data_IF_355463130858
#
_entry.id   IF_355463130858
#
_cell.length_a   1.000
_cell.length_b   1.000
_cell.length_c   1.000
_cell.angle_alpha   90.00
_cell.angle_beta   90.00
_cell.angle_gamma   90.00
#
_symmetry.space_group_name_H-M   'P 1'
#
loop_
_entity.id
_entity.type
_entity.pdbx_description
1 polymer ?
#
# COMPACT_ATOMS: atom_id res chain seq x y z
N UNK A 1 -31.49 -46.07 -23.41
CA UNK A 1 -30.76 -45.41 -22.30
C UNK A 1 -29.49 -44.48 -23.73
N UNK A 2 -29.53 -43.01 -23.22
CA UNK A 2 -28.82 -42.21 -23.79
C UNK A 2 -27.72 -41.88 -22.74
N UNK A 3 -26.56 -41.97 -22.99
CA UNK A 3 -25.50 -41.52 -22.36
C UNK A 3 -25.04 -40.28 -22.37
N UNK A 4 -25.30 -39.28 -21.46
CA UNK A 4 -25.00 -37.85 -21.33
C UNK A 4 -23.52 -37.57 -22.27
N UNK A 5 -23.62 -36.25 -23.08
CA UNK A 5 -22.43 -36.00 -23.55
C UNK A 5 -22.31 -34.88 -22.52
N UNK A 6 -20.61 -35.05 -22.30
CA UNK A 6 -19.84 -34.42 -21.83
C UNK A 6 -19.56 -32.98 -22.27
N UNK A 7 -20.16 -32.16 -21.86
CA UNK A 7 -19.67 -30.80 -21.83
C UNK A 7 -17.99 -30.20 -22.24
N UNK A 8 -17.61 -29.82 -22.71
CA UNK A 8 -15.86 -29.77 -22.91
C UNK A 8 -16.04 -28.23 -22.14
N UNK A 9 -14.67 -29.26 -20.99
CA UNK A 9 -14.14 -28.51 -19.84
C UNK A 9 -13.60 -27.15 -20.60
N UNK A 10 -14.20 -25.72 -19.66
CA UNK A 10 -13.60 -24.47 -20.41
C UNK A 10 -12.17 -24.49 -19.99
N UNK A 11 -11.38 -24.42 -20.53
CA UNK A 11 -9.47 -24.05 -20.08
C UNK A 11 -9.62 -23.47 -19.16
N UNK A 12 -8.67 -23.68 -18.33
CA UNK A 12 -8.24 -23.34 -17.05
C UNK A 12 -6.98 -22.52 -17.47
N UNK A 13 -7.32 -20.79 -17.18
CA UNK A 13 -5.49 -20.09 -17.35
C UNK A 13 -4.43 -20.45 -16.73
N UNK A 14 -4.29 -20.44 -17.90
CA UNK A 14 -2.34 -20.71 -17.45
C UNK A 14 -1.56 -19.66 -16.80
N UNK A 15 -1.81 -19.25 -15.80
CA UNK A 15 -1.57 -18.18 -14.90
C UNK A 15 -0.50 -18.71 -13.83
N UNK A 16 0.36 -17.95 -13.76
CA UNK A 16 1.47 -18.16 -12.60
C UNK A 16 0.49 -18.46 -11.35
N UNK A 17 0.64 -19.28 -10.50
CA UNK A 17 0.32 -19.43 -9.02
C UNK A 17 0.83 -19.38 -8.09
N UNK A 18 0.98 -17.94 -7.74
CA UNK A 18 1.96 -17.73 -6.38
C UNK A 18 1.36 -18.38 -4.67
N UNK A 19 1.61 -18.36 -3.81
CA UNK A 19 1.50 -19.13 -2.60
C UNK A 19 1.22 -17.92 -1.83
N UNK A 20 -0.03 -17.65 -1.32
CA UNK A 20 -0.20 -16.64 0.09
C UNK A 20 0.93 -16.88 1.29
N UNK A 21 1.05 -15.41 1.55
CA UNK A 21 2.15 -15.37 2.74
C UNK A 21 1.55 -15.82 4.07
N UNK A 22 2.32 -16.61 4.79
CA UNK A 22 1.88 -17.46 6.09
C UNK A 22 2.05 -16.24 7.29
N UNK A 23 1.54 -15.68 7.59
CA UNK A 23 1.76 -14.47 8.84
C UNK A 23 2.24 -15.12 10.06
N UNK A 24 2.80 -14.51 11.40
CA UNK A 24 3.02 -14.87 12.44
C UNK A 24 2.27 -15.07 12.94
N UNK A 25 2.40 -16.05 14.07
CA UNK A 25 0.95 -16.53 15.19
C UNK A 25 1.50 -15.50 16.28
N UNK A 26 2.34 -15.04 16.86
CA UNK A 26 3.09 -13.98 17.89
C UNK A 26 1.92 -12.53 17.21
N UNK A 27 1.94 -11.92 18.34
CA UNK A 27 1.32 -10.50 18.44
C UNK A 27 2.18 -9.30 17.83
N UNK A 28 3.40 -9.51 18.14
CA UNK A 28 4.26 -8.66 18.04
C UNK A 28 5.51 -8.48 16.92
N UNK A 29 5.37 -8.25 15.90
CA UNK A 29 6.51 -8.11 14.54
C UNK A 29 7.29 -7.11 14.40
N UNK A 30 8.83 -7.63 14.32
CA UNK A 30 9.44 -6.65 13.52
C UNK A 30 9.36 -6.39 12.37
N UNK A 31 8.99 -5.32 12.04
CA UNK A 31 8.30 -4.98 10.54
C UNK A 31 9.41 -3.56 10.20
N UNK A 32 9.78 -3.42 8.69
CA UNK A 32 9.61 -2.63 7.64
C UNK A 32 8.50 -1.83 7.06
N UNK A 33 8.63 -0.58 7.15
CA UNK A 33 7.15 0.01 6.25
C UNK A 33 7.83 0.38 5.17
N UNK A 34 7.02 -0.20 4.12
CA UNK A 34 7.67 -0.38 2.39
C UNK A 34 6.82 0.73 2.19
N UNK A 35 5.89 1.00 2.34
CA UNK A 35 4.52 1.98 1.74
C UNK A 35 3.43 2.73 2.43
N UNK A 36 3.42 3.61 2.36
CA UNK A 36 2.51 4.40 3.12
C UNK A 36 1.21 5.29 1.80
N UNK A 37 -0.19 4.52 2.19
CA UNK A 37 -1.13 5.02 1.40
C UNK A 37 -2.11 6.54 2.18
N UNK A 38 -2.37 5.53 3.30
CA UNK A 38 -3.01 5.96 4.16
C UNK A 38 -2.89 5.32 5.49
N UNK A 39 -3.86 5.95 6.56
CA UNK A 39 -3.54 5.59 7.89
C UNK A 39 -4.22 4.44 7.71
N UNK A 40 -5.05 3.82 7.01
CA UNK A 40 -5.72 2.34 6.62
C UNK A 40 -5.23 1.49 5.71
N UNK A 41 -3.98 2.06 5.37
CA UNK A 41 -3.29 1.79 4.17
C UNK A 41 -1.96 1.60 4.25
N UNK A 42 -1.13 1.19 5.67
CA UNK A 42 0.38 1.12 5.13
C UNK A 42 0.83 -0.29 4.97
N UNK A 43 2.18 -0.31 4.18
CA UNK A 43 2.74 -2.03 2.96
C UNK A 43 3.57 -2.19 4.46
N UNK A 44 3.95 -2.96 4.60
CA UNK A 44 5.24 -3.09 5.58
C UNK A 44 5.26 -4.82 5.00
N UNK A 45 6.87 -5.20 5.79
CA UNK A 45 7.69 -6.15 5.36
C UNK A 45 7.76 -6.96 6.45
N UNK A 46 7.99 -8.36 7.15
CA UNK A 46 8.52 -8.80 7.89
C UNK A 46 10.34 -8.88 8.09
N UNK A 47 10.97 -8.68 9.08
CA UNK A 47 12.41 -8.58 9.29
C UNK A 47 13.07 -9.72 9.55
N UNK A 48 12.03 -10.32 10.73
CA UNK A 48 12.84 -11.46 11.00
C UNK A 48 12.39 -12.50 11.18
N UNK A 49 11.41 -12.56 9.81
CA UNK A 49 10.85 -14.29 9.87
C UNK A 49 11.64 -14.69 8.39
N UNK A 50 11.33 -16.03 8.78
CA UNK A 50 12.28 -16.93 7.26
C UNK A 50 11.82 -16.57 6.08
N UNK A 51 11.28 -15.38 5.81
CA UNK A 51 11.29 -14.92 4.25
C UNK A 51 12.24 -13.32 4.20
N UNK A 52 12.48 -13.30 4.94
CA UNK A 52 13.56 -11.99 4.85
C UNK A 52 14.68 -11.54 3.65
N UNK A 53 15.30 -12.67 4.65
CA UNK A 53 16.79 -12.86 3.61
C UNK A 53 16.13 -13.46 2.43
N UNK A 54 15.38 -14.82 1.91
CA UNK A 54 14.61 -15.53 1.02
C UNK A 54 14.53 -13.93 -0.06
N UNK A 55 13.82 -12.68 0.60
CA UNK A 55 13.50 -11.51 -0.43
C UNK A 55 15.03 -11.11 -0.53
N UNK A 56 15.59 -10.54 -0.44
CA UNK A 56 16.99 -10.36 -1.18
C UNK A 56 17.25 -10.83 -1.74
N UNK A 57 17.90 -12.53 -1.39
CA UNK A 57 17.87 -13.24 -2.43
C UNK A 57 17.32 -13.57 -3.73
N UNK A 58 15.96 -13.28 -3.64
CA UNK A 58 14.97 -13.35 -4.67
C UNK A 58 15.32 -11.76 -5.42
N UNK A 59 15.21 -10.70 -5.08
CA UNK A 59 15.29 -9.05 -5.70
C UNK A 59 16.90 -9.07 -6.76
N UNK A 60 18.12 -9.39 -5.93
CA UNK A 60 18.88 -9.93 -6.51
C UNK A 60 18.80 -10.59 -7.65
N UNK A 61 18.49 -12.02 -7.42
CA UNK A 61 18.88 -13.09 -8.85
C UNK A 61 17.30 -12.53 -9.76
N UNK A 62 16.44 -11.81 -9.39
CA UNK A 62 14.95 -11.30 -10.34
C UNK A 62 16.06 -10.42 -11.48
N UNK A 63 16.83 -9.50 -10.60
CA UNK A 63 17.32 -8.34 -11.19
C UNK A 63 18.43 -8.82 -12.00
N UNK A 64 19.11 -9.87 -11.59
CA UNK A 64 20.02 -10.80 -12.35
C UNK A 64 19.40 -10.99 -13.62
N UNK A 65 18.42 -11.85 -13.94
CA UNK A 65 17.75 -12.42 -14.35
C UNK A 65 17.05 -11.66 -15.88
N UNK A 66 16.36 -10.43 -15.24
CA UNK A 66 15.69 -9.73 -16.30
C UNK A 66 16.69 -8.58 -16.61
N UNK A 67 17.81 -8.56 -16.78
CA UNK A 67 18.81 -7.54 -16.96
C UNK A 67 19.12 -8.33 -18.40
N UNK A 68 19.00 -9.69 -18.79
CA UNK A 68 18.65 -10.04 -20.28
C UNK A 68 17.92 -10.23 -20.71
N UNK A 69 16.38 -9.82 -20.04
CA UNK A 69 15.31 -10.40 -21.40
C UNK A 69 14.83 -8.74 -21.90
N UNK A 70 14.74 -8.73 -22.74
CA UNK A 70 14.18 -8.13 -23.59
C UNK A 70 13.10 -8.33 -24.11
N UNK A 71 12.28 -9.11 -24.10
CA UNK A 71 11.16 -9.12 -24.89
C UNK A 71 10.14 -9.58 -23.75
N UNK A 72 9.20 -8.00 -24.45
CA UNK A 72 8.13 -8.23 -23.15
C UNK A 72 7.10 -9.78 -23.01
N UNK A 73 5.98 -9.45 -22.28
CA UNK A 73 4.87 -10.10 -22.30
C UNK A 73 4.13 -10.29 -23.59
N UNK A 74 3.66 -11.68 -23.83
CA UNK A 74 3.09 -11.48 -25.43
C UNK A 74 1.87 -10.96 -25.01
N UNK A 75 0.58 -11.36 -23.83
CA UNK A 75 -0.36 -11.23 -23.38
C UNK A 75 -0.40 -10.13 -22.05
N UNK A 76 -0.90 -9.34 -22.08
CA UNK A 76 -1.57 -8.87 -20.36
C UNK A 76 -2.83 -9.64 -19.68
N UNK A 77 -2.64 -10.02 -18.70
CA UNK A 77 -4.09 -10.57 -17.94
C UNK A 77 -3.90 -10.30 -16.87
N UNK A 78 -5.44 -9.50 -16.32
CA UNK A 78 -5.61 -8.37 -15.33
C UNK A 78 -5.61 -10.35 -13.83
N UNK A 79 -5.01 -9.84 -13.15
CA UNK A 79 -4.69 -11.19 -12.04
C UNK A 79 -3.63 -11.57 -12.02
N UNK A 80 -2.98 -11.41 -13.01
CA UNK A 80 -1.64 -12.26 -13.18
C UNK A 80 -0.60 -11.74 -12.82
N UNK A 81 0.95 -12.69 -12.61
CA UNK A 81 2.07 -11.81 -11.97
C UNK A 81 2.68 -11.81 -13.08
N UNK A 82 3.82 -10.62 -12.94
CA UNK A 82 4.84 -10.06 -14.37
C UNK A 82 5.73 -9.46 -13.46
N UNK A 83 6.92 -9.57 -14.03
CA UNK A 83 7.96 -8.47 -13.32
C UNK A 83 8.16 -7.18 -14.26
N UNK A 84 8.69 -6.09 -13.65
CA UNK A 84 8.47 -4.94 -14.53
C UNK A 84 10.52 -4.51 -14.30
N UNK A 85 10.88 -3.72 -15.28
CA UNK A 85 12.33 -2.89 -14.54
C UNK A 85 12.51 -1.60 -14.44
N UNK A 86 12.61 -1.39 -13.55
CA UNK A 86 13.06 -0.07 -12.74
C UNK A 86 14.45 0.50 -12.77
N UNK A 87 14.83 1.01 -13.24
CA UNK A 87 16.56 1.38 -12.90
C UNK A 87 17.11 0.55 -12.50
N UNK A 88 17.29 -0.75 -13.73
CA UNK A 88 18.00 -1.63 -13.33
C UNK A 88 17.64 -3.24 -12.43
N UNK A 89 16.61 -2.28 -11.39
CA UNK A 89 16.01 -3.28 -10.60
C UNK A 89 14.60 -3.24 -11.07
N UNK A 90 14.77 -5.28 -11.06
CA UNK A 90 13.44 -6.18 -11.63
C UNK A 90 13.00 -6.41 -10.20
N UNK A 91 11.54 -5.99 -10.38
CA UNK A 91 10.13 -6.07 -9.56
C UNK A 91 9.26 -7.24 -9.86
N UNK A 92 8.67 -7.53 -9.35
CA UNK A 92 7.38 -8.40 -9.27
C UNK A 92 5.84 -7.50 -9.00
N UNK A 93 4.95 -7.72 -9.57
CA UNK A 93 4.35 -7.20 -10.17
C UNK A 93 2.96 -8.25 -10.20
N UNK A 94 1.73 -7.75 -9.61
CA UNK A 94 0.60 -8.19 -10.50
C UNK A 94 -0.36 -6.65 -11.10
N UNK A 95 -1.03 -7.66 -12.22
CA UNK A 95 -1.74 -6.50 -12.96
C UNK A 95 -3.11 -6.12 -12.20
N UNK A 96 -3.37 -5.60 -11.84
CA UNK A 96 -5.10 -4.63 -11.04
C UNK A 96 -5.62 -4.07 -12.22
N UNK A 97 -5.63 -3.96 -13.22
CA UNK A 97 -6.35 -3.64 -14.53
C UNK A 97 -5.32 -3.35 -15.97
N UNK A 98 -5.71 -3.58 -16.96
CA UNK A 98 -5.79 -3.07 -18.08
C UNK A 98 -6.37 -2.49 -19.12
N UNK A 99 -6.13 -1.60 -20.07
CA UNK A 99 -6.60 -0.81 -21.14
C UNK A 99 -5.86 -1.43 -22.11
N UNK A 100 -6.38 -2.59 -23.15
CA UNK A 100 -5.98 -2.62 -24.42
C UNK A 100 -6.11 -1.56 -25.48
N UNK A 101 -6.69 -0.34 -25.31
CA UNK A 101 -6.58 1.06 -26.47
C UNK A 101 -5.08 1.36 -26.51
N UNK A 102 -5.20 1.86 -25.07
CA UNK A 102 -3.57 3.08 -24.99
C UNK A 102 -2.59 1.47 -24.61
N UNK A 103 -2.51 0.62 -24.35
CA UNK A 103 -1.68 -0.63 -23.77
C UNK A 103 -1.23 -0.13 -22.23
N UNK A 104 -2.02 1.05 -21.68
CA UNK A 104 -1.52 0.88 -19.77
C UNK A 104 -2.24 0.10 -18.99
N UNK A 105 -1.51 -0.50 -18.08
CA UNK A 105 -1.75 -1.39 -16.96
C UNK A 105 -1.76 -0.80 -15.80
N UNK A 106 -2.35 -1.04 -15.04
CA UNK A 106 -2.34 -0.93 -13.29
C UNK A 106 -1.45 -1.78 -12.70
N UNK A 107 -0.22 -1.88 -11.93
CA UNK A 107 0.27 -2.79 -11.02
C UNK A 107 0.21 -2.80 -10.03
N UNK A 108 -0.15 -3.76 -9.01
CA UNK A 108 0.34 -3.36 -7.77
C UNK A 108 1.56 -4.44 -8.06
N UNK A 109 2.80 -3.61 -6.86
CA UNK A 109 4.32 -4.42 -6.47
C UNK A 109 3.48 -5.29 -5.38
N UNK A 110 4.24 -6.27 -5.71
CA UNK A 110 3.32 -7.39 -4.63
C UNK A 110 4.45 -7.49 -3.56
N UNK A 111 5.55 -6.94 -3.53
CA UNK A 111 6.47 -7.19 -2.29
C UNK A 111 6.71 -5.69 -1.06
N UNK A 112 6.39 -4.76 -1.80
CA UNK A 112 6.25 -3.12 -1.61
C UNK A 112 5.14 -2.55 -1.07
N UNK A 113 3.86 -2.78 -2.17
CA UNK A 113 2.28 -2.77 -1.47
C UNK A 113 2.32 -0.99 -2.33
N UNK A 114 3.19 -0.86 -3.34
CA UNK A 114 3.02 0.79 -3.62
C UNK A 114 2.07 0.44 -5.20
N UNK A 115 1.15 0.82 -5.61
CA UNK A 115 1.07 1.22 -7.39
C UNK A 115 1.19 1.93 -8.11
N UNK A 116 1.37 1.69 -9.39
CA UNK A 116 1.95 2.59 -10.63
C UNK A 116 1.01 2.01 -11.64
N UNK A 117 1.17 3.05 -13.11
CA UNK A 117 -0.02 2.89 -14.15
C UNK A 117 1.41 2.71 -14.92
N UNK A 118 1.57 1.43 -16.11
CA UNK A 118 2.46 1.18 -16.76
C UNK A 118 2.48 0.75 -18.03
N UNK A 119 3.21 1.03 -18.86
CA UNK A 119 3.31 0.83 -20.56
C UNK A 119 2.87 -0.96 -20.36
N UNK A 120 2.39 -1.69 -20.50
CA UNK A 120 2.27 -3.25 -21.23
C UNK A 120 3.81 -3.70 -21.92
N UNK A 121 4.45 -3.23 -22.45
CA UNK A 121 5.79 -2.68 -23.11
C UNK A 121 6.78 -3.11 -22.29
N UNK A 122 6.73 -2.69 -20.65
CA UNK A 122 7.33 -2.67 -19.47
C UNK A 122 7.31 -4.10 -18.62
N UNK A 123 5.98 -4.67 -19.13
CA UNK A 123 5.32 -6.02 -18.50
C UNK A 123 6.44 -7.49 -19.04
N UNK A 124 6.76 -8.34 -17.90
CA UNK A 124 7.77 -9.38 -18.79
C UNK A 124 6.89 -10.50 -18.06
N UNK A 125 6.58 -11.64 -18.68
CA UNK A 125 6.32 -12.34 -17.91
C UNK A 125 7.19 -13.36 -16.39
N UNK A 126 6.28 -13.72 -15.28
CA UNK A 126 7.38 -13.59 -14.25
C UNK A 126 7.32 -15.50 -14.92
N UNK A 127 8.86 -15.37 -14.64
CA UNK A 127 9.52 -16.81 -14.52
C UNK A 127 9.19 -17.50 -13.28
N UNK A 128 8.75 -19.02 -13.58
CA UNK A 128 8.26 -19.53 -12.45
C UNK A 128 9.39 -19.80 -11.22
N UNK A 129 10.19 -19.79 -11.42
CA UNK A 129 11.31 -19.82 -10.70
C UNK A 129 11.27 -18.84 -9.36
N UNK A 130 10.65 -17.02 -9.95
CA UNK A 130 10.83 -16.31 -9.37
C UNK A 130 9.18 -16.24 -8.01
N UNK A 131 8.25 -17.29 -8.45
CA UNK A 131 7.00 -17.53 -7.96
C UNK A 131 7.04 -18.67 -6.63
N UNK A 132 7.82 -18.49 -6.41
CA UNK A 132 7.86 -19.31 -4.99
C UNK A 132 8.29 -19.04 -3.71
N UNK A 133 8.52 -17.61 -3.64
CA UNK A 133 8.61 -17.02 -2.83
C UNK A 133 6.98 -16.39 -2.58
N UNK A 134 6.62 -16.14 -1.36
CA UNK A 134 4.82 -15.34 -1.19
C UNK A 134 5.32 -13.89 -1.39
N UNK A 135 4.39 -13.07 -2.14
CA UNK A 135 3.90 -11.35 -1.94
C UNK A 135 4.67 -10.93 -0.36
N UNK A 136 5.42 -10.42 -0.59
CA UNK A 136 6.28 -9.57 0.87
C UNK A 136 5.36 -8.89 1.29
N UNK A 137 4.05 -7.81 0.65
CA UNK A 137 3.93 -6.55 0.81
C UNK A 137 2.56 -7.06 1.90
N UNK A 138 2.75 -6.43 3.53
CA UNK A 138 1.71 -6.95 3.86
C UNK A 138 0.62 -5.88 4.29
N UNK A 139 -0.53 -5.56 4.48
CA UNK A 139 -1.79 -4.37 4.13
C UNK A 139 -1.73 -4.22 5.83
N UNK A 140 -1.63 -2.85 6.60
CA UNK A 140 -1.92 -2.79 7.84
C UNK A 140 -2.67 -1.24 8.16
N UNK A 141 -3.74 -1.54 8.50
CA UNK A 141 -4.58 -0.22 9.42
C UNK A 141 -3.78 -0.01 10.79
N UNK A 142 -3.69 1.22 10.92
CA UNK A 142 -3.37 1.93 12.31
C UNK A 142 -4.76 2.09 12.84
N UNK A 143 -4.65 0.79 14.08
CA UNK A 143 -5.62 1.08 15.08
C UNK A 143 -5.80 2.42 15.85
N UNK A 144 -6.85 2.83 16.04
CA UNK A 144 -7.12 3.83 16.78
C UNK A 144 -6.99 5.42 15.28
N UNK A 145 -6.89 5.01 14.66
CA UNK A 145 -7.18 6.53 13.68
C UNK A 145 -7.52 5.24 12.11
N UNK A 146 -9.01 5.09 12.09
CA UNK A 146 -9.48 4.05 11.12
C UNK A 146 -10.32 4.92 10.32
N UNK A 147 -11.22 6.05 11.90
CA UNK A 147 -12.03 7.06 11.13
C UNK A 147 -11.49 8.42 10.85
N UNK A 148 -10.15 8.62 11.42
CA UNK A 148 -9.71 9.77 11.50
C UNK A 148 -8.38 9.60 10.17
N UNK A 149 -8.86 8.33 9.14
CA UNK A 149 -8.11 8.24 7.59
C UNK A 149 -8.58 9.36 7.21
N UNK A 150 -8.07 9.14 6.05
CA UNK A 150 -8.29 9.45 4.64
C UNK A 150 -8.80 11.41 4.20
N UNK A 151 -7.56 12.25 4.85
CA UNK A 151 -7.40 13.40 4.29
C UNK A 151 -5.43 13.30 4.14
N UNK A 152 -5.34 14.17 3.27
CA UNK A 152 -3.72 14.64 2.40
C UNK A 152 -2.72 14.80 3.67
N UNK A 153 -3.16 15.61 4.91
CA UNK A 153 -2.44 16.17 6.11
C UNK A 153 -2.20 14.78 6.82
N UNK A 154 -3.15 13.96 7.21
CA UNK A 154 -2.65 13.22 8.16
C UNK A 154 -1.95 11.59 7.23
N UNK A 155 -2.26 11.39 5.94
CA UNK A 155 -0.90 10.62 4.93
C UNK A 155 0.10 11.29 4.73
N UNK A 156 0.52 12.47 4.96
CA UNK A 156 1.47 13.49 4.95
C UNK A 156 2.45 12.73 6.12
N UNK A 157 1.84 13.30 7.34
CA UNK A 157 2.49 12.91 8.92
C UNK A 157 2.62 11.24 9.07
N UNK A 158 1.87 10.63 8.57
CA UNK A 158 2.17 9.11 8.71
C UNK A 158 3.35 8.86 7.54
N UNK A 159 3.71 9.08 6.53
CA UNK A 159 4.32 9.12 5.56
C UNK A 159 5.73 9.23 6.49
N UNK A 160 5.79 10.94 6.48
CA UNK A 160 6.95 11.01 7.09
C UNK A 160 7.46 10.10 8.41
N UNK A 161 6.39 9.95 9.31
CA UNK A 161 6.72 8.83 10.88
C UNK A 161 7.56 7.64 10.09
N UNK A 162 6.28 6.90 9.38
CA UNK A 162 6.31 5.85 9.01
C UNK A 162 7.76 5.43 7.78
N UNK A 163 7.21 5.83 6.86
CA UNK A 163 7.69 5.31 5.52
C UNK A 163 9.53 5.27 5.38
N UNK A 164 10.21 3.91 5.20
CA UNK A 164 11.56 3.85 5.19
C UNK A 164 12.32 3.60 6.57
N UNK A 165 11.27 3.15 7.59
CA UNK A 165 11.68 2.83 8.62
C UNK A 165 11.41 1.55 9.43
N UNK A 166 11.91 1.21 10.35
CA UNK A 166 11.54 -0.43 11.00
C UNK A 166 10.97 -0.18 12.72
N UNK A 167 9.94 -0.92 12.82
CA UNK A 167 8.72 -0.85 13.86
C UNK A 167 9.15 -2.21 14.25
N UNK A 168 8.31 -2.32 15.41
CA UNK A 168 7.80 -3.26 15.93
C UNK A 168 5.72 -2.90 15.99
N UNK A 169 5.57 -3.71 14.98
CA UNK A 169 3.97 -3.92 15.38
C UNK A 169 3.41 -4.70 16.03
N UNK A 170 2.45 -3.96 17.23
CA UNK A 170 1.65 -4.83 17.69
C UNK A 170 0.59 -5.25 16.96
N UNK A 171 -0.08 -6.35 16.70
CA UNK A 171 -1.48 -6.93 16.30
C UNK A 171 -2.35 -7.23 17.09
N UNK A 172 -3.76 -6.52 16.76
CA UNK A 172 -5.15 -6.56 17.12
C UNK A 172 -5.86 -7.75 16.66
N UNK A 173 -5.52 -7.89 15.44
CA UNK A 173 -6.71 -8.32 14.34
C UNK A 173 -5.76 -8.79 13.27
N UNK A 174 -6.20 -9.91 12.62
CA UNK A 174 -5.67 -10.49 11.27
C UNK A 174 -7.21 -10.70 10.77
N UNK A 175 -7.40 -10.14 9.18
CA UNK A 175 -8.34 -10.56 8.52
C UNK A 175 -7.68 -10.82 6.99
N UNK A 176 -9.12 -11.38 5.98
CA UNK A 176 -8.33 -11.52 5.14
C UNK A 176 -9.47 -10.90 4.02
N UNK A 177 -8.82 -10.22 2.80
CA UNK A 177 -9.94 -9.65 1.95
C UNK A 177 -9.97 -10.57 0.74
N UNK A 178 -10.62 -10.44 -0.14
CA UNK A 178 -10.30 -10.57 -1.82
C UNK A 178 -8.95 -10.66 -2.20
N UNK A 179 -8.05 -9.32 -1.60
CA UNK A 179 -6.82 -9.20 -2.47
C UNK A 179 -5.65 -9.74 -1.58
N UNK A 180 -5.74 -9.89 -0.20
CA UNK A 180 -4.51 -9.83 0.47
C UNK A 180 -4.87 -10.12 2.20
N UNK A 181 -4.00 -10.00 2.68
CA UNK A 181 -4.37 -10.01 4.41
C UNK A 181 -4.20 -8.77 4.82
N UNK A 182 -5.21 -8.39 5.64
CA UNK A 182 -5.11 -7.38 6.46
C UNK A 182 -5.19 -7.63 7.75
N UNK A 183 -3.85 -6.80 8.50
CA UNK A 183 -4.02 -6.60 9.97
C UNK A 183 -4.23 -5.47 10.69
N UNK A 184 -4.41 -5.41 11.22
CA UNK A 184 -4.62 -3.59 12.85
C UNK A 184 -3.85 -3.88 13.54
N UNK A 185 -3.51 -2.70 13.80
CA UNK A 185 -2.39 -2.31 14.77
C UNK A 185 -1.55 -1.04 15.45
N UNK A 186 -0.83 -1.21 16.31
CA UNK A 186 -0.20 -0.64 16.62
C UNK A 186 1.37 -0.55 16.40
N UNK A 187 2.13 0.86 15.69
CA UNK A 187 3.39 0.79 15.62
C UNK A 187 3.93 1.38 16.33
N UNK A 188 5.21 0.81 17.02
CA UNK A 188 6.39 1.31 18.05
C UNK A 188 7.36 1.45 17.56
N UNK A 189 8.06 2.87 17.71
CA UNK A 189 9.27 3.11 17.68
C UNK A 189 10.16 2.82 19.08
N UNK A 190 10.77 1.95 19.17
CA UNK A 190 11.74 1.06 19.53
C UNK A 190 13.57 1.25 19.71
N UNK A 191 13.51 2.23 18.76
CA UNK A 191 14.99 2.74 18.26
C UNK A 191 15.76 3.87 19.88
N UNK A 192 15.12 4.48 20.16
CA UNK A 192 15.08 5.28 21.70
C UNK A 192 15.33 4.29 23.05
N UNK A 193 15.39 4.78 24.39
CA UNK A 193 15.46 4.50 25.91
C UNK A 193 14.20 3.51 25.90
N UNK A 194 12.78 4.70 25.57
CA UNK A 194 11.23 4.67 25.40
C UNK A 194 11.04 4.14 24.41
N UNK A 195 9.73 2.84 24.38
CA UNK A 195 9.15 2.49 22.83
C UNK A 195 7.93 3.97 23.07
N UNK A 196 8.44 4.10 21.45
CA UNK A 196 6.94 5.30 20.92
C UNK A 196 6.23 4.68 20.44
N UNK A 197 4.38 4.97 21.24
CA UNK A 197 3.49 4.60 20.35
C UNK A 197 3.29 5.80 18.80
N UNK A 198 3.89 5.39 17.82
CA UNK A 198 3.71 6.07 16.40
C UNK A 198 2.48 6.24 16.12
N UNK A 199 1.42 5.37 16.37
CA UNK A 199 -0.05 6.11 15.90
C UNK A 199 -0.63 7.23 17.07
N UNK A 200 -0.24 7.12 18.00
CA UNK A 200 -0.59 8.31 19.23
C UNK A 200 0.22 9.77 18.23
N UNK A 201 1.38 9.63 18.06
CA UNK A 201 2.44 10.54 17.55
C UNK A 201 1.87 11.33 16.20
N UNK A 202 0.76 10.23 15.63
CA UNK A 202 0.77 10.95 14.24
C UNK A 202 -0.90 11.31 14.49
N UNK A 203 -1.52 11.44 15.39
CA UNK A 203 -2.67 11.64 16.05
C UNK A 203 -2.57 13.09 16.31
N UNK A 204 -1.48 13.16 17.78
CA UNK A 204 -1.31 14.24 18.38
C UNK A 204 -0.43 15.54 17.11
N UNK A 205 0.36 15.17 16.36
CA UNK A 205 0.62 15.66 15.16
C UNK A 205 -0.69 16.56 14.46
N UNK A 206 -1.87 15.78 14.31
CA UNK A 206 -2.49 16.31 13.54
C UNK A 206 -3.42 17.04 14.19
N UNK A 207 -3.19 16.94 15.48
CA UNK A 207 -4.34 17.93 15.88
C UNK A 207 -3.37 19.20 16.23
N UNK A 208 -2.60 19.28 16.41
CA UNK A 208 -1.45 20.54 16.56
C UNK A 208 -1.87 21.40 15.39
N UNK A 209 -1.15 20.17 14.02
CA UNK A 209 -1.92 21.36 12.76
C UNK A 209 -3.02 21.86 13.10
N UNK A 210 -4.02 21.04 13.32
CA UNK A 210 -5.32 21.47 12.99
C UNK A 210 -5.55 22.40 14.01
N UNK A 211 -5.24 23.11 15.03
CA UNK A 211 -5.58 24.03 15.95
C UNK A 211 -4.77 24.94 15.36
N UNK A 212 -3.40 25.10 15.01
CA UNK A 212 -2.75 26.13 13.96
C UNK A 212 -3.36 26.34 13.17
N UNK A 213 -4.48 25.65 11.69
CA UNK A 213 -5.08 26.55 11.58
C UNK A 213 -6.55 26.50 11.49
N UNK A 214 -6.60 26.84 12.72
CA UNK A 214 -7.97 27.39 13.11
C UNK A 214 -7.79 28.75 12.60
N UNK A 215 -8.74 29.53 11.95
CA UNK A 215 -8.43 30.90 11.69
C UNK A 215 -8.34 31.75 13.43
N UNK A 216 -8.02 32.33 13.77
CA UNK A 216 -8.20 32.91 14.89
C UNK A 216 -9.46 33.27 14.92
N UNK A 217 -10.18 32.97 15.55
CA UNK A 217 -11.21 33.86 16.03
C UNK A 217 -10.96 35.16 16.51
N UNK A 218 -10.43 36.67 15.85
CA UNK A 218 -10.05 37.46 16.39
C UNK A 218 -11.62 38.34 16.37
N UNK A 219 -12.59 37.69 16.66
CA UNK A 219 -13.87 38.16 17.22
C UNK A 219 -13.99 38.86 18.86
N UNK A 220 -12.97 38.92 19.57
CA UNK A 220 -13.29 39.32 20.60
C UNK A 220 -12.50 40.71 21.01
N UNK A 221 -12.24 41.40 19.94
CA UNK A 221 -11.71 43.12 20.29
C UNK A 221 -13.21 43.99 20.14
N UNK A 222 -13.61 44.32 20.79
CA UNK A 222 -14.81 44.99 20.38
C UNK A 222 -14.26 46.49 19.31
N UNK A 223 -15.06 47.11 18.95
CA UNK A 223 -14.70 47.79 18.00
C UNK A 223 -14.06 48.36 16.89
N UNK A 224 -13.44 47.17 16.62
CA UNK A 224 -12.54 47.02 14.94
C UNK A 224 -13.82 47.61 14.08
N UNK A 225 -13.57 47.98 12.68
CA UNK A 225 -14.08 47.87 12.00
C UNK A 225 -12.91 46.45 10.52
N UNK A 226 -13.63 45.60 10.41
CA UNK A 226 -13.47 44.23 9.47
C UNK A 226 -13.86 45.04 7.82
N UNK A 227 -13.20 44.35 7.10
CA UNK A 227 -13.70 44.68 5.34
C UNK A 227 -13.68 43.27 5.65
N UNK A 228 -15.03 42.70 4.80
CA UNK A 228 -15.23 41.58 4.48
C UNK A 228 -16.05 41.43 3.16
N UNK A 229 -15.66 40.43 2.36
CA UNK A 229 -16.17 40.22 1.01
C UNK A 229 -17.91 39.72 1.61
N UNK A 230 -19.06 40.32 1.18
CA UNK A 230 -20.04 39.79 0.69
C UNK A 230 -20.05 38.87 -0.45
N UNK A 231 -20.34 37.55 -0.16
CA UNK A 231 -20.37 36.46 -0.93
C UNK A 231 -21.86 36.06 -1.44
N UNK A 232 -23.03 36.30 -0.59
CA UNK A 232 -24.00 36.02 -1.39
C UNK A 232 -24.85 36.90 -0.41
N UNK A 233 -26.37 37.35 -0.68
CA UNK A 233 -27.30 38.28 -0.25
C UNK A 233 -28.02 37.22 -1.04
N UNK A 234 -29.12 37.01 0.01
CA UNK A 234 -30.86 36.77 0.11
C UNK A 234 -31.32 37.30 1.13
N UNK A 235 -31.88 36.75 1.74
CA UNK A 235 -32.83 37.10 3.50
C UNK A 235 -31.80 36.78 4.28
N UNK A 236 -30.61 36.20 4.17
CA UNK A 236 -29.76 36.25 4.87
C UNK A 236 -28.35 36.41 4.36
N UNK A 237 -27.20 37.29 4.83
CA UNK A 237 -26.06 37.80 4.27
C UNK A 237 -24.70 36.96 4.50
N UNK A 238 -23.93 36.18 3.55
CA UNK A 238 -23.01 35.24 3.79
C UNK A 238 -21.95 36.51 3.59
N UNK A 239 -20.63 36.11 4.48
CA UNK A 239 -19.51 36.51 4.38
C UNK A 239 -17.90 35.72 4.76
N UNK A 240 -17.22 35.96 3.63
CA UNK A 240 -15.79 35.89 3.29
C UNK A 240 -14.62 36.48 3.80
#
# INVERSE_FOLDING_TARGET
AKSPVSSPEKPTPSGTVIRPLTLPIDSLWPVYVSHVTSTSEVWVRLLEDEYNEKYFLLSQQLSQFYSKVTIPAATVEIQNYYAIKVNDEAQRVRVEAFDPHNGDAEVFFIDTGDVDVVSCEKLFALDTAFSQLPPQAIRVCLSTLEEIAVCDTTTEIAEKLLLDKTFYLQVFNRSEDETSHVVIGIFYDTEGEIDVNVNEKISLELQQIMEFSQPDVQFTVRGRVLEVFVSHIDNEVYLQ
#
